data_IF_453869590654
#
_entry.id   IF_453869590654
#
_cell.length_a   1.000
_cell.length_b   1.000
_cell.length_c   1.000
_cell.angle_alpha   90.00
_cell.angle_beta   90.00
_cell.angle_gamma   90.00
#
_symmetry.space_group_name_H-M   'P 1'
#
loop_
_entity.id
_entity.type
_entity.pdbx_description
1 polymer ?
#
# COMPACT_ATOMS: atom_id res chain seq x y z
N UNK A 1 -11.07 -16.14 -31.79
CA UNK A 1 -11.13 -14.94 -32.22
C UNK A 1 -9.92 -14.14 -31.19
N UNK A 2 -8.21 -14.02 -31.39
CA UNK A 2 -7.53 -13.51 -30.52
C UNK A 2 -7.81 -11.78 -29.92
N UNK A 3 -8.43 -11.96 -28.86
CA UNK A 3 -8.33 -10.46 -28.11
C UNK A 3 -7.25 -9.99 -27.90
N UNK A 4 -6.57 -9.04 -29.01
CA UNK A 4 -5.88 -7.77 -28.39
C UNK A 4 -6.09 -7.11 -27.18
N UNK A 5 -5.66 -7.77 -26.08
CA UNK A 5 -5.59 -6.74 -24.97
C UNK A 5 -4.83 -5.96 -24.99
N UNK A 6 -4.87 -4.39 -24.36
CA UNK A 6 -4.41 -3.28 -24.50
C UNK A 6 -3.06 -3.85 -23.53
N UNK A 7 -2.06 -3.20 -23.93
CA UNK A 7 0.08 -3.62 -23.68
C UNK A 7 -0.53 -2.77 -21.82
N UNK A 8 -0.34 -3.40 -21.40
CA UNK A 8 0.09 -3.19 -19.51
C UNK A 8 0.83 -2.33 -19.59
N UNK A 9 0.83 -0.47 -18.79
CA UNK A 9 1.68 -0.16 -18.93
C UNK A 9 2.52 0.24 -17.26
N UNK A 10 3.38 -0.44 -17.46
CA UNK A 10 4.20 -0.21 -16.14
C UNK A 10 4.83 1.36 -15.68
N UNK A 11 4.30 1.96 -14.77
CA UNK A 11 4.39 3.38 -14.20
C UNK A 11 6.03 3.24 -13.44
N UNK A 12 6.70 4.02 -13.64
CA UNK A 12 8.20 4.29 -13.12
C UNK A 12 7.78 4.22 -11.62
N UNK A 13 8.56 3.62 -10.51
CA UNK A 13 8.98 3.13 -9.46
C UNK A 13 10.19 3.92 -8.28
N UNK A 14 9.61 5.13 -7.96
CA UNK A 14 10.71 5.97 -6.98
C UNK A 14 11.42 5.29 -5.66
N UNK A 15 10.83 4.30 -5.14
CA UNK A 15 11.10 3.80 -3.94
C UNK A 15 10.05 4.25 -2.56
N UNK A 16 9.12 4.50 -3.02
CA UNK A 16 8.11 5.03 -2.63
C UNK A 16 7.06 3.56 -1.43
N UNK A 17 7.46 3.15 -0.39
CA UNK A 17 7.01 1.88 0.07
C UNK A 17 5.18 1.70 -0.16
N UNK A 18 4.67 2.58 -0.36
CA UNK A 18 3.50 2.49 -0.55
C UNK A 18 3.02 1.80 -1.78
N UNK A 19 3.65 2.30 -2.79
CA UNK A 19 3.57 1.67 -4.33
C UNK A 19 4.44 0.18 -4.47
N UNK A 20 4.98 -0.07 -3.72
CA UNK A 20 6.20 -1.40 -3.99
C UNK A 20 5.37 -2.49 -4.13
N UNK A 21 4.53 -2.86 -3.70
CA UNK A 21 3.13 -3.68 -4.13
C UNK A 21 2.95 -4.08 -5.59
N UNK A 22 2.05 -2.69 -6.29
CA UNK A 22 1.54 -2.54 -7.33
C UNK A 22 2.77 -2.61 -8.20
N UNK A 23 3.80 -1.91 -7.80
CA UNK A 23 5.20 -1.69 -8.74
C UNK A 23 5.21 -3.47 -9.38
N UNK A 24 5.81 -3.91 -8.19
CA UNK A 24 6.48 -5.49 -8.01
C UNK A 24 5.55 -6.47 -8.81
N UNK A 25 4.22 -6.23 -8.38
CA UNK A 25 3.49 -7.64 -9.11
C UNK A 25 3.43 -7.03 -10.50
N UNK A 26 2.94 -5.66 -10.93
CA UNK A 26 2.95 -5.47 -12.21
C UNK A 26 4.29 -6.00 -13.25
N UNK A 27 5.63 -5.68 -12.89
CA UNK A 27 6.82 -6.08 -13.37
C UNK A 27 6.82 -7.54 -13.20
N UNK A 28 6.61 -8.33 -11.95
CA UNK A 28 6.61 -9.70 -12.17
C UNK A 28 6.01 -10.12 -13.19
N UNK A 29 4.66 -10.02 -13.32
CA UNK A 29 3.84 -10.49 -13.87
C UNK A 29 4.13 -10.44 -15.40
N UNK A 30 4.81 -9.19 -15.77
CA UNK A 30 5.00 -8.88 -17.28
C UNK A 30 6.09 -8.69 -17.58
N UNK A 31 7.44 -8.98 -16.76
CA UNK A 31 8.76 -8.86 -17.12
C UNK A 31 9.76 -9.98 -16.53
N UNK A 32 9.61 -10.28 -15.11
CA UNK A 32 10.18 -11.06 -14.28
C UNK A 32 9.90 -12.71 -14.90
N UNK A 33 8.79 -12.77 -14.79
CA UNK A 33 8.14 -14.37 -15.30
C UNK A 33 8.07 -14.84 -16.59
N UNK A 34 8.48 -13.64 -17.43
CA UNK A 34 8.36 -13.91 -19.05
C UNK A 34 9.64 -14.31 -19.42
N UNK A 35 9.86 -15.91 -19.92
CA UNK A 35 10.64 -16.63 -20.72
C UNK A 35 10.89 -16.38 -21.95
N UNK A 36 10.36 -15.16 -22.50
CA UNK A 36 10.42 -14.69 -23.87
C UNK A 36 11.93 -13.46 -23.33
N UNK A 37 12.08 -13.32 -22.27
CA UNK A 37 12.90 -11.99 -22.11
C UNK A 37 14.63 -12.76 -21.29
N UNK A 38 15.74 -12.68 -21.88
CA UNK A 38 17.04 -13.38 -21.20
C UNK A 38 16.81 -12.17 -19.75
N UNK A 39 17.57 -12.37 -18.70
CA UNK A 39 18.24 -11.89 -17.61
C UNK A 39 18.65 -10.60 -17.74
N UNK A 40 19.54 -10.42 -19.06
CA UNK A 40 19.95 -9.05 -19.12
C UNK A 40 19.22 -8.24 -19.13
N UNK A 41 18.00 -8.53 -20.29
CA UNK A 41 17.01 -7.82 -21.18
C UNK A 41 16.26 -7.51 -20.07
N UNK A 42 15.79 -8.14 -18.80
CA UNK A 42 14.74 -7.98 -17.45
C UNK A 42 15.42 -6.98 -17.04
N UNK A 43 17.16 -6.84 -16.77
CA UNK A 43 17.53 -5.77 -15.99
C UNK A 43 17.19 -4.64 -16.66
N UNK A 44 17.78 -4.55 -17.88
CA UNK A 44 17.31 -3.29 -18.90
C UNK A 44 15.78 -2.85 -18.29
N UNK A 45 15.06 -3.53 -18.50
CA UNK A 45 13.24 -2.90 -18.33
C UNK A 45 13.60 -2.47 -16.84
N UNK A 46 13.94 -3.58 -15.81
CA UNK A 46 13.81 -2.83 -14.34
C UNK A 46 14.56 -1.80 -14.24
N UNK A 47 16.28 -1.50 -14.73
CA UNK A 47 16.29 -0.26 -14.75
C UNK A 47 15.74 1.12 -15.30
N UNK A 48 15.12 0.97 -16.47
CA UNK A 48 14.33 1.90 -17.07
C UNK A 48 12.62 2.49 -16.17
N UNK A 49 12.32 1.30 -15.63
CA UNK A 49 11.10 1.14 -14.54
C UNK A 49 11.41 1.75 -13.49
N UNK A 50 13.05 2.16 -13.07
CA UNK A 50 12.81 2.50 -11.74
C UNK A 50 13.55 4.03 -11.89
N UNK A 51 13.04 5.12 -10.41
CA UNK A 51 13.67 6.13 -10.71
C UNK A 51 13.90 6.67 -9.12
N UNK A 52 14.61 7.50 -8.48
CA UNK A 52 14.73 7.89 -7.34
C UNK A 52 15.88 7.13 -6.46
N UNK A 53 15.33 6.74 -5.33
CA UNK A 53 15.67 5.96 -4.48
C UNK A 53 15.99 4.34 -5.04
N UNK A 54 14.96 3.50 -5.99
CA UNK A 54 15.08 2.68 -5.95
C UNK A 54 16.05 2.56 -6.99
N UNK A 55 16.13 3.29 -7.56
CA UNK A 55 17.35 3.33 -9.06
C UNK A 55 18.44 3.37 -8.08
N UNK A 56 18.70 4.08 -7.57
CA UNK A 56 20.26 4.24 -7.23
C UNK A 56 20.59 3.14 -6.01
N UNK A 57 19.87 2.63 -5.54
CA UNK A 57 19.90 0.84 -4.60
C UNK A 57 20.82 -0.03 -5.59
N UNK A 58 19.86 -0.22 -6.67
CA UNK A 58 20.60 -1.19 -7.88
C UNK A 58 21.81 -0.36 -8.77
N UNK A 59 22.00 0.67 -8.80
CA UNK A 59 22.97 1.06 -10.00
C UNK A 59 24.31 0.82 -9.79
N UNK A 60 24.59 0.06 -8.92
CA UNK A 60 25.74 -0.67 -8.67
C UNK A 60 26.15 -1.36 -9.31
N UNK A 61 25.07 -1.97 -9.54
CA UNK A 61 25.00 -3.86 -10.15
C UNK A 61 25.50 -3.19 -11.96
N UNK A 62 26.26 -3.51 -12.68
CA UNK A 62 26.87 -3.60 -14.16
C UNK A 62 25.31 -4.79 -14.36
N UNK A 63 25.03 -4.05 -15.71
CA UNK A 63 24.26 -5.06 -16.31
C UNK A 63 24.76 -6.81 -16.61
N UNK A 64 24.25 -7.65 -16.20
CA UNK A 64 24.32 -8.88 -15.47
C UNK A 64 23.37 -9.98 -15.65
N UNK A 65 23.05 -11.39 -16.02
CA UNK A 65 21.99 -11.56 -15.73
C UNK A 65 22.23 -12.02 -13.95
N UNK A 66 23.74 -12.45 -13.31
CA UNK A 66 23.69 -12.68 -12.29
C UNK A 66 23.06 -11.55 -11.33
N UNK A 67 23.66 -10.64 -11.68
CA UNK A 67 23.19 -8.91 -10.73
C UNK A 67 21.70 -8.56 -11.37
N UNK A 68 21.55 -9.22 -11.98
CA UNK A 68 19.96 -8.96 -12.09
C UNK A 68 19.02 -9.82 -10.67
N UNK A 69 19.62 -11.19 -10.37
CA UNK A 69 18.68 -11.29 -9.52
C UNK A 69 18.97 -10.52 -8.03
N UNK A 70 20.56 -10.60 -7.94
CA UNK A 70 20.56 -9.83 -6.58
C UNK A 70 20.06 -8.31 -6.88
N UNK A 71 19.57 -7.53 -8.14
CA UNK A 71 19.21 -6.68 -7.95
C UNK A 71 17.74 -6.93 -7.38
N UNK A 72 17.04 -7.36 -7.88
CA UNK A 72 15.31 -8.13 -7.55
C UNK A 72 15.73 -8.26 -6.04
N UNK A 73 16.32 -9.07 -5.35
CA UNK A 73 16.58 -9.41 -4.02
C UNK A 73 16.74 -7.87 -3.19
N UNK A 74 17.78 -7.54 -3.52
CA UNK A 74 18.01 -6.08 -2.72
C UNK A 74 16.70 -5.22 -2.79
N UNK A 75 16.29 -4.75 -4.04
CA UNK A 75 14.50 -4.43 -3.81
C UNK A 75 14.09 -5.09 -3.44
N UNK A 76 13.48 -6.36 -3.01
CA UNK A 76 13.14 -6.62 -2.02
C UNK A 76 12.85 -6.77 -0.70
N UNK A 77 13.89 -6.98 -0.16
CA UNK A 77 14.89 -6.36 0.91
C UNK A 77 14.47 -5.17 1.39
N UNK A 78 15.00 -4.19 0.60
CA UNK A 78 14.97 -3.24 1.01
C UNK A 78 13.08 -2.23 0.81
N UNK A 79 12.39 -2.80 -0.37
CA UNK A 79 11.14 -1.89 -0.21
C UNK A 79 10.17 -2.97 0.23
N UNK A 80 10.37 -4.29 -0.03
CA UNK A 80 9.29 -5.57 0.05
C UNK A 80 9.07 -5.35 1.47
N UNK A 81 10.20 -5.18 2.55
CA UNK A 81 9.67 -5.90 3.48
C UNK A 81 8.45 -5.45 4.35
N UNK A 82 7.45 -6.63 4.49
CA UNK A 82 6.89 -6.68 5.08
C UNK A 82 6.29 -5.88 6.21
N UNK A 83 6.97 -5.84 7.24
CA UNK A 83 7.45 -5.07 8.14
C UNK A 83 7.34 -3.17 8.40
N UNK A 84 8.37 -3.20 7.17
CA UNK A 84 8.60 -1.80 6.53
C UNK A 84 7.22 -1.37 6.34
N UNK A 85 6.84 -1.87 5.24
CA UNK A 85 5.62 -1.60 4.57
C UNK A 85 4.13 -1.68 5.89
N UNK A 86 4.28 -2.17 6.65
CA UNK A 86 3.04 -2.04 7.62
C UNK A 86 3.61 -0.72 8.86
N UNK A 87 5.02 -0.66 8.91
CA UNK A 87 4.72 0.93 9.52
C UNK A 87 4.62 2.01 9.17
N UNK A 88 5.20 1.30 7.65
CA UNK A 88 4.62 3.03 6.48
C UNK A 88 3.11 3.45 6.45
N UNK A 89 2.24 2.11 6.72
CA UNK A 89 0.46 2.24 6.54
C UNK A 89 0.38 2.67 7.89
N UNK A 90 0.78 2.14 8.88
CA UNK A 90 0.45 2.99 10.17
C UNK A 90 1.17 4.22 10.32
N UNK A 91 1.97 4.87 10.35
CA UNK A 91 2.60 5.82 10.23
C UNK A 91 1.39 6.82 9.23
N UNK A 92 1.36 6.71 8.17
CA UNK A 92 0.18 6.90 7.56
C UNK A 92 -1.44 7.34 8.24
N UNK A 93 -1.55 6.13 9.16
CA UNK A 93 -2.85 6.24 9.99
C UNK A 93 -2.55 7.43 10.96
N UNK A 94 -1.63 7.20 11.63
CA UNK A 94 -1.45 7.94 13.05
C UNK A 94 -1.18 9.31 12.22
N UNK A 95 -0.56 9.79 11.41
CA UNK A 95 -1.24 11.02 10.92
C UNK A 95 -1.77 11.71 9.87
N UNK A 96 -3.00 10.54 9.62
CA UNK A 96 -4.49 11.48 10.15
C UNK A 96 -4.53 12.52 10.57
N UNK A 97 -5.10 13.33 9.90
CA UNK A 97 -5.88 15.01 10.53
C UNK A 97 -7.22 15.08 11.10
N UNK A 98 -7.16 15.50 12.22
CA UNK A 98 -8.63 15.45 12.69
C UNK A 98 -9.72 16.05 12.65
N UNK A 99 -10.84 15.36 11.99
CA UNK A 99 -12.52 16.20 11.26
C UNK A 99 -12.72 16.81 12.73
N UNK A 100 -12.80 18.23 12.06
CA UNK A 100 -13.07 19.02 13.72
C UNK A 100 -14.44 19.26 13.74
N UNK A 101 -15.51 19.69 12.48
CA UNK A 101 -16.77 20.21 12.04
C UNK A 101 -17.66 19.04 11.27
N UNK A 102 -18.47 18.30 12.18
CA UNK A 102 -19.22 17.49 12.19
C UNK A 102 -20.33 17.34 10.71
N UNK A 103 -20.59 18.55 10.26
CA UNK A 103 -20.81 19.02 9.07
C UNK A 103 -19.86 19.15 7.76
N UNK A 104 -19.26 18.84 7.75
CA UNK A 104 -18.05 19.02 6.57
C UNK A 104 -18.01 17.20 6.43
N UNK A 105 -18.90 16.77 5.76
CA UNK A 105 -19.07 15.45 5.10
C UNK A 105 -17.81 15.16 4.45
N UNK A 106 -17.86 16.08 3.24
CA UNK A 106 -16.43 15.84 2.36
C UNK A 106 -15.07 15.74 3.70
N UNK A 107 -14.69 16.14 4.17
CA UNK A 107 -13.57 15.90 5.15
C UNK A 107 -13.39 14.41 5.62
N UNK A 108 -15.38 13.85 6.36
CA UNK A 108 -15.19 12.55 7.23
C UNK A 108 -15.15 11.73 6.00
N UNK A 109 -16.17 11.92 4.61
CA UNK A 109 -15.92 11.42 3.70
C UNK A 109 -14.15 10.47 3.38
N UNK A 110 -13.24 11.55 3.31
CA UNK A 110 -12.12 11.11 2.77
C UNK A 110 -11.01 10.97 4.13
N UNK A 111 -11.68 10.84 4.99
CA UNK A 111 -10.85 10.54 6.48
C UNK A 111 -11.37 8.92 6.14
N UNK A 112 -12.61 8.66 6.13
CA UNK A 112 -13.12 7.18 5.59
C UNK A 112 -12.17 6.62 4.80
N UNK A 113 -12.16 7.29 3.57
CA UNK A 113 -11.38 6.90 2.42
C UNK A 113 -9.99 6.48 2.53
N UNK A 114 -9.36 7.08 3.40
CA UNK A 114 -7.77 6.53 3.56
C UNK A 114 -7.95 6.14 4.73
N UNK A 115 -8.21 5.64 5.60
CA UNK A 115 -8.64 4.69 6.32
C UNK A 115 -8.71 3.37 6.30
N UNK A 116 -9.63 3.13 5.34
CA UNK A 116 -10.19 1.79 4.26
C UNK A 116 -8.92 1.88 3.55
N UNK A 117 -8.43 2.28 3.02
CA UNK A 117 -7.83 2.09 1.95
C UNK A 117 -6.18 1.28 2.88
N UNK A 118 -5.67 2.31 3.96
CA UNK A 118 -5.04 1.29 4.76
C UNK A 118 -5.19 -0.19 5.64
N UNK A 119 -6.59 -0.05 5.52
CA UNK A 119 -6.66 -1.38 6.48
C UNK A 119 -6.61 -2.55 5.14
N UNK A 120 -7.11 -2.14 3.76
CA UNK A 120 -6.75 -3.03 2.73
C UNK A 120 -5.50 -3.46 2.48
N UNK A 121 -4.75 -2.28 2.47
CA UNK A 121 -3.35 -2.88 2.78
C UNK A 121 -2.22 -3.71 3.63
N UNK A 122 -3.02 -3.72 4.77
CA UNK A 122 -2.81 -4.69 5.76
C UNK A 122 -3.26 -5.72 5.66
N UNK A 123 -4.03 -6.10 4.93
CA UNK A 123 -4.83 -7.18 4.59
C UNK A 123 -4.14 -8.07 3.48
N UNK A 124 -4.10 -7.08 2.60
CA UNK A 124 -3.12 -7.51 1.38
C UNK A 124 -1.82 -8.42 2.04
N UNK A 125 -1.19 -7.05 2.70
CA UNK A 125 -0.11 -7.80 3.15
C UNK A 125 -0.02 -8.85 4.31
N UNK A 126 -1.08 -9.41 4.53
CA UNK A 126 -1.80 -10.82 5.15
C UNK A 126 -1.33 -10.25 6.84
N UNK A 127 -1.87 -8.87 7.59
CA UNK A 127 -2.56 -9.14 8.23
C UNK A 127 -3.28 -8.85 9.01
N UNK A 128 -3.86 -9.80 9.85
CA UNK A 128 -5.29 -10.45 10.39
C UNK A 128 -5.78 -9.09 10.90
N UNK A 129 -7.34 -8.84 10.75
CA UNK A 129 -8.01 -7.30 11.46
C UNK A 129 -7.70 -7.63 12.96
N UNK A 130 -7.73 -8.37 13.44
CA UNK A 130 -7.41 -8.52 14.84
C UNK A 130 -6.63 -7.74 15.47
N UNK A 131 -5.30 -8.26 14.85
CA UNK A 131 -4.21 -7.41 15.26
C UNK A 131 -3.93 -6.45 15.04
N UNK A 132 -4.82 -5.67 14.89
CA UNK A 132 -4.81 -3.80 14.57
C UNK A 132 -6.21 -2.99 14.86
N UNK A 133 -7.11 -3.82 15.10
CA UNK A 133 -8.44 -3.72 15.43
C UNK A 133 -8.84 -2.48 16.26
N UNK A 134 -8.57 -2.84 17.74
CA UNK A 134 -8.12 -2.02 18.85
C UNK A 134 -7.37 -0.68 18.90
N UNK A 135 -6.23 -0.75 18.44
CA UNK A 135 -5.44 0.44 17.63
C UNK A 135 -5.75 1.31 17.07
N UNK A 136 -6.59 0.86 15.52
CA UNK A 136 -7.06 1.29 14.43
C UNK A 136 -8.43 2.32 15.35
N UNK A 137 -9.48 1.56 15.82
CA UNK A 137 -10.65 2.26 16.34
C UNK A 137 -9.80 3.23 18.02
N UNK A 138 -8.95 2.86 18.73
CA UNK A 138 -8.56 4.26 19.20
C UNK A 138 -7.98 5.32 18.67
N UNK A 139 -7.29 5.27 17.38
CA UNK A 139 -6.95 6.57 16.34
C UNK A 139 -7.84 6.88 15.72
N UNK A 140 -8.58 6.45 14.97
CA UNK A 140 -9.87 6.87 14.68
C UNK A 140 -11.39 7.66 15.53
N UNK A 141 -11.23 7.38 16.59
CA UNK A 141 -11.56 8.08 17.75
C UNK A 141 -11.18 9.23 18.01
N UNK A 142 -10.31 9.04 17.77
CA UNK A 142 -9.20 10.80 17.79
C UNK A 142 -9.57 11.60 16.72
N UNK A 143 -9.73 11.14 15.61
CA UNK A 143 -10.10 12.06 14.22
C UNK A 143 -11.40 12.28 13.78
N UNK A 144 -12.20 11.82 14.21
CA UNK A 144 -14.09 12.06 14.22
C UNK A 144 -14.08 13.46 15.38
N UNK A 145 -15.26 13.83 14.76
CA UNK A 145 -15.59 14.85 15.44
C UNK A 145 -16.43 14.46 17.16
N UNK A 146 -16.60 14.56 18.09
CA UNK A 146 -17.02 13.97 19.35
C UNK A 146 -18.11 13.70 19.86
N UNK A 147 -18.98 14.33 18.57
CA UNK A 147 -20.56 14.10 18.52
C UNK A 147 -20.66 12.72 18.11
N UNK A 148 -20.21 11.98 17.33
CA UNK A 148 -20.22 10.97 16.49
C UNK A 148 -19.20 9.67 17.66
N UNK A 149 -18.22 10.08 18.30
CA UNK A 149 -17.65 9.59 19.26
C UNK A 149 -18.77 9.18 20.85
N UNK A 150 -19.39 9.70 20.80
CA UNK A 150 -20.88 9.31 21.92
C UNK A 150 -21.50 8.13 21.20
N UNK A 151 -22.03 8.03 20.35
CA UNK A 151 -23.08 7.09 19.46
C UNK A 151 -21.69 6.18 19.64
N UNK A 152 -20.76 5.96 19.13
CA UNK A 152 -19.79 4.72 19.17
C UNK A 152 -19.54 4.35 20.68
N UNK A 153 -20.01 3.94 21.42
CA UNK A 153 -20.11 3.25 22.45
C UNK A 153 -19.63 1.82 22.57
N UNK A 154 -17.96 1.57 22.44
CA UNK A 154 -17.63 0.08 22.15
C UNK A 154 -18.36 -1.11 23.01
N UNK A 155 -18.95 -0.87 23.63
CA UNK A 155 -19.56 -2.33 24.62
C UNK A 155 -20.28 -2.98 23.89
N UNK A 156 -20.64 -2.80 22.72
CA UNK A 156 -21.54 -3.73 22.07
C UNK A 156 -20.47 -3.78 20.06
N UNK A 157 -19.51 -4.95 20.44
CA UNK A 157 -19.39 -5.33 18.87
C UNK A 157 -17.68 -5.88 19.04
N UNK A 158 -17.56 -7.30 19.15
CA UNK A 158 -17.10 -8.21 19.27
C UNK A 158 -17.55 -8.44 17.53
N UNK A 159 -17.23 -8.78 16.42
CA UNK A 159 -15.82 -9.19 15.79
C UNK A 159 -14.75 -8.20 14.72
N UNK A 160 -15.65 -7.60 14.23
CA UNK A 160 -14.88 -6.66 12.94
C UNK A 160 -15.26 -5.21 13.52
N UNK A 161 -14.06 -4.34 12.99
CA UNK A 161 -14.41 -2.72 12.99
C UNK A 161 -14.98 -2.53 11.48
N UNK A 162 -16.46 -2.25 11.76
CA UNK A 162 -16.95 -1.59 10.60
C UNK A 162 -17.43 -0.24 10.80
N UNK A 163 -16.23 0.46 9.85
CA UNK A 163 -16.42 1.64 9.76
C UNK A 163 -17.67 2.35 8.69
N UNK A 164 -18.60 1.70 8.41
CA UNK A 164 -19.60 1.43 7.51
C UNK A 164 -20.46 2.47 8.51
N UNK A 165 -20.71 1.93 9.71
CA UNK A 165 -21.38 2.54 10.87
C UNK A 165 -20.97 4.01 11.30
N UNK A 166 -19.88 4.86 10.97
CA UNK A 166 -19.67 5.91 11.63
C UNK A 166 -20.06 6.79 9.97
N UNK A 167 -20.83 6.31 8.85
CA UNK A 167 -21.51 7.28 8.14
C UNK A 167 -22.95 6.68 7.23
N UNK A 168 -23.81 5.84 8.32
CA UNK A 168 -24.93 5.53 7.83
C UNK A 168 -25.85 6.09 8.48
N UNK A 169 -25.35 7.22 9.60
CA UNK A 169 -26.21 8.26 9.88
C UNK A 169 -26.51 9.18 8.60
N UNK A 170 -27.21 9.40 7.82
CA UNK A 170 -28.05 10.23 6.77
C UNK A 170 -29.12 10.26 6.18
#
# INVERSE_FOLDING_TARGET
>A
MNIDLPKLHINKYSGNYSEWLDFYNLFESSIHNSNRLSKVDKFNYLKSYLCGNALACINVFPISGDNFDRAIDLLKDRFGNKNVLINAHLSSLLNLTPVENPNNIISLRNLYDKAERQMRNFESLGVKGESYSKLLSSILMKQIPSEFVLEFNPSQRDERFDLSALFCGS
#
